data_IF_059386860779
#
_entry.id   IF_059386860779
#
_cell.length_a   1.000
_cell.length_b   1.000
_cell.length_c   1.000
_cell.angle_alpha   90.00
_cell.angle_beta   90.00
_cell.angle_gamma   90.00
#
_symmetry.space_group_name_H-M   'P 1'
#
loop_
_entity.id
_entity.type
_entity.pdbx_description
1 polymer ?
#
# COMPACT_ATOMS: atom_id res chain seq x y z
N UNK A 1 -66.55 12.56 -14.09
CA UNK A 1 -66.43 10.77 -14.99
C UNK A 1 -65.09 10.31 -14.32
N UNK A 2 -65.06 8.99 -13.86
CA UNK A 2 -64.29 8.27 -12.40
C UNK A 2 -63.28 8.15 -13.45
N UNK A 3 -62.00 7.84 -12.95
CA UNK A 3 -60.66 6.29 -12.61
C UNK A 3 -59.12 7.12 -12.57
N UNK A 4 -59.24 6.42 -10.96
CA UNK A 4 -58.49 5.83 -9.97
C UNK A 4 -57.08 5.77 -10.94
N UNK A 5 -55.84 5.89 -10.20
CA UNK A 5 -54.96 5.33 -9.76
C UNK A 5 -54.19 4.23 -10.01
N UNK A 6 -53.34 4.41 -9.91
CA UNK A 6 -51.90 3.49 -10.07
C UNK A 6 -50.34 3.90 -9.74
N UNK A 7 -49.21 4.20 -9.14
CA UNK A 7 -48.32 3.35 -9.29
C UNK A 7 -47.35 4.20 -10.01
N UNK A 8 -46.18 5.32 -9.67
CA UNK A 8 -45.01 5.26 -9.60
C UNK A 8 -44.61 4.37 -9.49
N UNK A 9 -43.73 2.56 -9.80
CA UNK A 9 -42.88 2.25 -9.89
C UNK A 9 -41.49 2.96 -9.87
N UNK A 10 -41.09 3.43 -8.51
CA UNK A 10 -39.50 3.58 -8.62
C UNK A 10 -38.73 2.10 -8.40
N UNK A 11 -38.22 1.83 -9.30
CA UNK A 11 -37.65 0.72 -9.56
C UNK A 11 -35.94 1.12 -9.37
N UNK A 12 -35.53 1.17 -8.31
CA UNK A 12 -33.84 1.15 -7.73
C UNK A 12 -33.47 -0.28 -7.70
N UNK A 13 -32.57 -0.19 -9.35
CA UNK A 13 -31.98 -1.42 -9.14
C UNK A 13 -30.72 -1.60 -8.55
N UNK A 14 -30.74 -2.28 -7.75
CA UNK A 14 -29.72 -2.56 -7.06
C UNK A 14 -28.36 -3.37 -7.83
N UNK A 15 -27.95 -2.60 -8.08
CA UNK A 15 -26.37 -2.76 -8.82
C UNK A 15 -25.85 -3.80 -7.59
N UNK A 16 -25.86 -5.13 -7.31
CA UNK A 16 -25.33 -6.08 -6.43
C UNK A 16 -23.66 -6.08 -7.48
N UNK A 17 -22.90 -4.93 -7.18
CA UNK A 17 -21.82 -5.12 -7.90
C UNK A 17 -20.60 -6.25 -6.68
N UNK A 18 -21.12 -7.52 -6.83
CA UNK A 18 -20.07 -8.60 -5.83
C UNK A 18 -18.56 -8.04 -6.58
N UNK A 19 -17.73 -7.33 -6.00
CA UNK A 19 -16.74 -7.62 -5.98
C UNK A 19 -15.69 -8.39 -5.23
N UNK A 20 -16.07 -9.81 -6.48
CA UNK A 20 -14.88 -11.10 -6.10
C UNK A 20 -13.38 -10.24 -6.24
N UNK A 21 -12.73 -10.18 -5.35
CA UNK A 21 -11.33 -10.31 -4.88
C UNK A 21 -10.81 -11.50 -6.15
N UNK A 22 -9.88 -10.63 -7.02
CA UNK A 22 -9.17 -12.00 -7.70
C UNK A 22 -7.75 -12.06 -6.63
N UNK A 23 -8.21 -14.07 -6.44
CA UNK A 23 -6.75 -13.72 -6.04
C UNK A 23 -5.22 -13.50 -6.53
N UNK A 24 -4.90 -12.74 -5.64
CA UNK A 24 -3.62 -12.16 -6.60
C UNK A 24 -2.29 -13.29 -6.16
N UNK A 25 -2.29 -13.85 -7.41
CA UNK A 25 -1.30 -15.11 -8.10
C UNK A 25 0.48 -14.57 -7.34
N UNK A 26 0.67 -14.62 -6.45
CA UNK A 26 2.03 -14.80 -5.82
C UNK A 26 3.08 -15.98 -6.93
N UNK A 27 3.72 -15.18 -8.11
CA UNK A 27 4.24 -16.42 -8.66
C UNK A 27 4.40 -16.43 -10.35
N UNK A 28 3.64 -15.57 -10.30
CA UNK A 28 4.02 -15.12 -12.33
C UNK A 28 5.70 -14.54 -12.21
N UNK A 29 5.95 -14.81 -13.56
CA UNK A 29 7.30 -15.26 -13.86
C UNK A 29 7.03 -13.70 -14.63
N UNK A 30 7.82 -12.38 -13.89
CA UNK A 30 7.54 -11.04 -14.13
C UNK A 30 8.24 -10.80 -15.54
N UNK A 31 7.40 -10.57 -16.70
CA UNK A 31 7.92 -10.43 -18.00
C UNK A 31 8.64 -9.35 -17.86
N UNK A 32 10.03 -9.22 -18.12
CA UNK A 32 10.93 -8.41 -18.59
C UNK A 32 9.93 -6.87 -19.19
N UNK A 33 9.85 -6.01 -18.17
CA UNK A 33 9.57 -4.22 -18.63
C UNK A 33 9.68 -3.88 -20.14
N UNK A 34 9.69 -3.22 -20.84
CA UNK A 34 9.88 -2.70 -22.33
C UNK A 34 11.36 -2.06 -22.16
N UNK A 35 11.36 -0.93 -20.79
CA UNK A 35 12.86 -0.70 -20.68
C UNK A 35 13.93 -1.71 -19.98
N UNK A 36 13.52 -2.28 -19.53
CA UNK A 36 14.91 -3.35 -19.33
C UNK A 36 14.74 -4.53 -20.45
N UNK A 37 14.05 -4.46 -21.50
CA UNK A 37 14.78 -5.13 -22.80
C UNK A 37 15.29 -4.27 -23.66
N UNK A 38 15.20 -2.78 -23.92
CA UNK A 38 16.04 -2.35 -24.21
C UNK A 38 17.55 -1.57 -23.40
N UNK A 39 17.39 -2.01 -22.44
CA UNK A 39 18.69 -1.99 -21.35
C UNK A 39 19.43 -3.26 -21.87
N UNK A 40 19.01 -4.19 -21.78
CA UNK A 40 19.53 -6.16 -22.16
C UNK A 40 20.18 -5.46 -23.63
N UNK A 41 19.28 -5.01 -24.57
CA UNK A 41 19.76 -4.82 -26.43
C UNK A 41 20.66 -3.35 -26.31
N UNK A 42 21.28 -2.92 -25.00
CA UNK A 42 22.27 -2.17 -24.94
C UNK A 42 21.89 -0.96 -26.07
N UNK A 43 20.22 0.02 -25.97
CA UNK A 43 19.87 0.77 -26.12
C UNK A 43 20.14 1.96 -25.24
N UNK A 44 20.14 1.69 -24.54
CA UNK A 44 19.77 2.28 -23.00
C UNK A 44 21.20 2.43 -22.26
N UNK A 45 21.74 3.89 -21.44
CA UNK A 45 22.60 3.70 -20.64
C UNK A 45 22.45 3.24 -19.09
N UNK A 46 23.38 2.14 -18.59
CA UNK A 46 22.54 1.25 -17.22
C UNK A 46 22.52 1.95 -16.22
N UNK A 47 21.25 1.95 -15.67
CA UNK A 47 20.69 2.63 -14.86
C UNK A 47 21.76 2.33 -13.05
N UNK A 48 22.43 3.67 -12.57
CA UNK A 48 22.98 3.48 -11.99
C UNK A 48 23.22 3.25 -10.82
N UNK A 49 21.54 3.04 -10.11
CA UNK A 49 20.89 2.19 -8.90
C UNK A 49 20.66 0.98 -9.28
N UNK A 50 20.91 0.72 -10.03
CA UNK A 50 20.42 -1.02 -10.67
C UNK A 50 21.94 -1.67 -10.56
N UNK A 51 22.77 -0.84 -11.45
CA UNK A 51 24.18 -1.32 -11.03
C UNK A 51 24.99 -1.91 -9.96
N UNK A 52 25.79 -2.59 -10.28
CA UNK A 52 26.37 -3.42 -9.01
C UNK A 52 27.75 -2.31 -8.44
N UNK A 53 27.28 -2.68 -7.12
CA UNK A 53 28.26 -1.79 -6.45
C UNK A 53 28.73 -2.56 -5.44
N UNK A 54 30.46 -2.69 -5.58
CA UNK A 54 31.20 -3.63 -4.73
C UNK A 54 31.60 -2.41 -3.12
N UNK A 55 31.02 -1.56 -3.04
CA UNK A 55 30.98 -0.28 -2.05
C UNK A 55 29.67 -0.64 -1.47
N UNK A 56 28.74 -1.43 -1.99
CA UNK A 56 27.43 -1.25 -1.31
C UNK A 56 27.16 -1.25 -0.34
N UNK A 57 28.48 -1.42 0.85
CA UNK A 57 28.18 -1.80 2.60
C UNK A 57 28.85 -0.96 3.06
N UNK A 58 29.31 0.05 2.20
CA UNK A 58 30.58 1.09 3.14
C UNK A 58 28.75 2.24 2.50
N UNK A 59 28.84 3.28 3.85
CA UNK A 59 28.48 4.32 3.81
C UNK A 59 28.89 5.60 3.30
N UNK A 60 30.49 6.04 3.69
CA UNK A 60 31.01 6.86 2.70
C UNK A 60 31.91 6.74 1.77
N UNK A 61 32.45 7.34 0.84
CA UNK A 61 31.40 8.96 1.05
C UNK A 61 30.13 8.67 0.07
N UNK A 62 29.53 10.03 1.02
CA UNK A 62 28.16 9.81 0.36
C UNK A 62 28.20 10.24 -0.99
N UNK A 63 27.22 9.17 -2.02
CA UNK A 63 26.85 9.41 -3.68
C UNK A 63 25.94 10.65 -3.79
N UNK A 64 24.53 10.07 -3.21
CA UNK A 64 23.93 10.73 -3.28
C UNK A 64 22.38 11.38 -2.53
N UNK A 65 22.85 12.89 -2.41
CA UNK A 65 23.00 13.73 -1.24
C UNK A 65 20.65 13.92 -1.01
N UNK A 66 20.35 14.02 -2.22
CA UNK A 66 18.93 13.60 -1.95
C UNK A 66 18.50 12.35 -1.36
N UNK A 67 18.66 11.41 -1.62
CA UNK A 67 18.86 10.04 -1.24
C UNK A 67 18.91 10.18 0.18
N UNK A 68 20.51 10.69 1.01
CA UNK A 68 20.80 10.37 2.36
C UNK A 68 19.79 11.33 3.08
N UNK A 69 19.44 12.40 2.01
CA UNK A 69 18.60 13.47 2.86
C UNK A 69 17.11 12.79 3.23
N UNK A 70 16.68 12.26 2.36
CA UNK A 70 15.09 11.57 2.64
C UNK A 70 15.71 10.37 3.54
N UNK A 71 16.64 9.68 3.56
CA UNK A 71 16.73 8.67 4.91
C UNK A 71 17.01 9.43 5.99
N UNK A 72 17.64 10.63 6.29
CA UNK A 72 17.88 11.53 7.61
C UNK A 72 16.72 11.59 8.42
N UNK A 73 15.41 12.34 7.10
CA UNK A 73 14.17 12.89 7.55
C UNK A 73 13.63 11.63 7.66
N UNK A 74 13.16 10.33 7.53
CA UNK A 74 12.38 9.53 7.87
C UNK A 74 13.42 9.09 9.20
N UNK A 75 14.46 8.73 9.47
CA UNK A 75 15.58 8.52 10.76
C UNK A 75 14.75 9.46 11.88
N UNK A 76 14.84 11.24 11.13
CA UNK A 76 14.26 12.11 12.42
C UNK A 76 12.96 11.42 12.39
N UNK A 77 11.93 10.98 11.99
CA UNK A 77 10.98 10.54 12.39
C UNK A 77 10.37 9.37 13.05
N UNK A 78 11.38 8.63 13.85
CA UNK A 78 11.68 7.42 14.16
C UNK A 78 10.49 7.46 15.45
N UNK A 79 9.93 6.28 15.24
CA UNK A 79 8.68 6.54 17.21
C UNK A 79 8.68 4.76 17.00
N UNK A 80 8.67 4.51 18.41
CA UNK A 80 7.84 3.24 18.75
C UNK A 80 6.35 2.88 19.29
N UNK A 81 5.98 1.87 19.09
CA UNK A 81 4.14 1.59 19.35
C UNK A 81 4.08 2.18 21.08
N UNK A 82 5.38 1.83 21.88
CA UNK A 82 4.85 2.58 23.13
C UNK A 82 4.87 3.81 23.60
N UNK A 83 4.80 4.87 23.21
CA UNK A 83 5.40 5.91 22.55
C UNK A 83 3.38 6.68 22.61
N UNK A 84 2.91 5.83 22.44
CA UNK A 84 1.21 5.92 22.05
C UNK A 84 0.60 5.32 23.49
N UNK A 85 -0.03 6.68 23.81
CA UNK A 85 -0.90 6.51 25.18
C UNK A 85 -2.47 6.51 24.46
N UNK A 86 -2.57 4.91 25.15
CA UNK A 86 -4.08 4.20 24.46
C UNK A 86 -5.27 3.90 26.07
N UNK A 87 -4.54 4.25 26.73
CA UNK A 87 -5.23 3.88 28.08
C UNK A 87 -6.71 4.36 27.90
N UNK A 88 -6.82 5.51 27.46
CA UNK A 88 -8.37 6.41 27.17
C UNK A 88 -9.43 5.59 26.00
N UNK A 89 -8.15 5.02 24.58
CA UNK A 89 -9.45 4.51 23.77
C UNK A 89 -10.32 3.59 24.29
N UNK A 90 -9.92 2.47 25.24
CA UNK A 90 -11.01 1.20 25.57
C UNK A 90 -12.24 2.17 25.84
N UNK A 91 -12.79 2.87 26.52
CA UNK A 91 -13.82 3.93 26.86
C UNK A 91 -14.02 4.24 26.03
N UNK A 92 -13.39 4.97 24.95
CA UNK A 92 -14.26 5.83 23.82
C UNK A 92 -14.46 4.48 23.23
N UNK A 93 -13.90 3.87 22.70
CA UNK A 93 -14.54 3.03 22.03
C UNK A 93 -15.64 2.06 22.19
N UNK A 94 -16.10 1.87 23.75
CA UNK A 94 -17.37 1.69 24.45
C UNK A 94 -18.47 2.48 23.93
N UNK A 95 -17.84 3.77 23.95
CA UNK A 95 -19.06 4.73 23.48
C UNK A 95 -19.45 4.71 22.32
N UNK A 96 -18.81 4.03 21.39
CA UNK A 96 -19.00 4.75 19.74
C UNK A 96 -20.26 3.32 19.66
N UNK A 97 -21.09 3.91 18.44
CA UNK A 97 -22.67 3.19 18.07
C UNK A 97 -21.48 1.49 17.40
N UNK A 98 -22.50 0.94 17.28
CA UNK A 98 -22.03 -0.51 16.10
C UNK A 98 -21.23 0.26 15.44
N UNK A 99 -22.15 0.48 14.39
CA UNK A 99 -21.34 1.29 12.95
C UNK A 99 -20.37 1.73 13.28
N UNK A 100 -20.28 2.71 13.65
CA UNK A 100 -18.63 3.32 13.82
C UNK A 100 -17.40 2.28 14.41
N UNK A 101 -17.52 1.37 15.07
CA UNK A 101 -16.71 -0.08 15.75
C UNK A 101 -17.08 -0.99 14.41
N UNK A 102 -18.02 -1.08 13.43
CA UNK A 102 -17.88 -1.95 12.28
C UNK A 102 -16.72 -1.70 11.29
N UNK A 103 -17.29 -0.02 11.41
CA UNK A 103 -16.44 1.13 10.10
C UNK A 103 -14.64 0.92 10.04
N UNK A 104 -14.47 1.36 11.62
CA UNK A 104 -13.02 1.34 12.56
C UNK A 104 -12.11 0.53 12.67
N UNK A 105 -12.69 -1.03 12.45
CA UNK A 105 -12.26 -2.55 12.80
C UNK A 105 -11.97 -2.83 11.02
N UNK A 106 -12.91 -2.61 10.24
CA UNK A 106 -12.69 -2.81 9.31
C UNK A 106 -11.40 -2.12 8.13
N UNK A 107 -11.31 -0.75 8.71
CA UNK A 107 -10.01 0.06 8.30
C UNK A 107 -9.03 -0.69 8.99
N UNK A 108 -8.60 -0.93 10.16
CA UNK A 108 -7.66 -1.45 11.11
C UNK A 108 -7.22 -2.69 10.83
N UNK A 109 -7.99 -3.41 9.80
CA UNK A 109 -7.90 -4.65 9.64
C UNK A 109 -7.15 -4.77 8.30
N UNK A 110 -7.73 -3.47 7.42
CA UNK A 110 -6.91 -3.20 5.90
C UNK A 110 -5.57 -2.80 6.18
N UNK A 111 -5.01 -1.90 7.49
CA UNK A 111 -3.86 -1.46 7.25
C UNK A 111 -3.36 -2.85 8.16
N UNK A 112 -3.78 -3.84 9.12
CA UNK A 112 -3.03 -4.85 9.38
C UNK A 112 -2.08 -5.68 8.26
N UNK A 113 -3.10 -5.35 7.39
CA UNK A 113 -2.88 -6.76 6.17
C UNK A 113 -2.15 -5.74 5.15
N UNK A 114 -2.00 -4.55 4.82
CA UNK A 114 -1.31 -4.08 3.96
C UNK A 114 -0.28 -3.69 4.08
N UNK A 115 0.69 -3.21 5.82
CA UNK A 115 1.77 -3.07 5.52
C UNK A 115 2.48 -4.35 5.68
N UNK A 116 1.99 -5.65 5.87
CA UNK A 116 2.60 -6.83 5.33
C UNK A 116 3.13 -7.13 4.16
N UNK A 117 1.91 -6.42 3.08
CA UNK A 117 1.81 -6.73 1.61
C UNK A 117 3.04 -5.95 1.40
N UNK A 118 3.35 -4.89 1.46
CA UNK A 118 4.31 -3.10 1.20
C UNK A 118 5.51 -3.81 1.66
N UNK A 119 5.81 -4.40 3.14
CA UNK A 119 6.77 -4.43 3.61
C UNK A 119 7.58 -6.01 2.64
N UNK A 120 7.13 -7.18 2.37
CA UNK A 120 7.39 -8.28 1.76
C UNK A 120 8.13 -7.38 0.27
N UNK A 121 7.16 -6.76 -0.12
CA UNK A 121 7.73 -5.91 -1.61
C UNK A 121 8.96 -5.43 -1.84
N UNK A 122 9.19 -4.55 -0.26
CA UNK A 122 10.60 -4.01 -0.07
C UNK A 122 11.22 -4.63 0.26
N UNK A 123 11.50 -6.14 1.04
CA UNK A 123 12.02 -6.47 0.90
C UNK A 123 13.06 -7.98 -0.05
N UNK A 124 11.51 -8.55 -0.67
CA UNK A 124 12.08 -9.51 -2.00
C UNK A 124 12.59 -8.88 -3.10
N UNK A 125 11.98 -7.88 -3.57
CA UNK A 125 12.51 -6.92 -4.48
C UNK A 125 13.17 -5.84 -4.99
N UNK A 126 12.23 -4.47 -3.96
CA UNK A 126 13.17 -3.32 -4.04
C UNK A 126 14.20 -3.30 -3.69
N UNK A 127 15.21 -4.06 -2.38
CA UNK A 127 16.33 -4.33 -1.44
C UNK A 127 17.25 -5.48 -2.29
N UNK A 128 16.78 -6.33 -3.05
CA UNK A 128 17.59 -6.35 -3.54
C UNK A 128 18.19 -6.68 -5.23
N UNK A 129 17.39 -5.38 -5.51
CA UNK A 129 17.99 -5.11 -7.26
C UNK A 129 19.09 -4.19 -6.54
#
# INVERSE_FOLDING_TARGET
HTTTMSELSDSSSDDEHSTEATPIELGAPTVPTEFKIQEQEGALVPEPLLTENPGRFVIFPIQDHEIWAMYKKAEASFWTAEELDLVHDQKDWQGLSDKERHFISHILAFFAASDGIVNENLAMNFSNE
#
